data_IF_755014651645
#
_entry.id   IF_755014651645
#
_cell.length_a   1.000
_cell.length_b   1.000
_cell.length_c   1.000
_cell.angle_alpha   90.00
_cell.angle_beta   90.00
_cell.angle_gamma   90.00
#
_symmetry.space_group_name_H-M   'P 1'
#
loop_
_entity.id
_entity.type
_entity.pdbx_description
1 polymer ?
#
# COMPACT_ATOMS: atom_id res chain seq x y z
N UNK A 1 33.70 42.82 46.44
CA UNK A 1 34.30 42.03 45.44
C UNK A 1 33.14 40.82 45.73
N UNK A 2 32.15 40.99 45.95
CA UNK A 2 30.90 39.73 46.46
C UNK A 2 30.29 40.17 45.15
N UNK A 3 29.81 40.96 45.07
CA UNK A 3 28.41 41.20 43.82
C UNK A 3 28.65 40.38 42.26
N UNK A 4 30.17 40.03 42.03
CA UNK A 4 30.08 40.00 41.04
C UNK A 4 30.00 38.05 40.89
N UNK A 5 30.49 37.45 41.86
CA UNK A 5 30.59 35.87 41.94
C UNK A 5 29.11 35.40 42.12
N UNK A 6 27.68 36.28 41.93
CA UNK A 6 26.53 35.75 42.09
C UNK A 6 25.89 35.58 40.87
N UNK A 7 26.16 36.96 39.85
CA UNK A 7 25.93 36.35 38.68
C UNK A 7 26.50 35.80 37.66
N UNK A 8 27.41 34.96 37.88
CA UNK A 8 27.94 33.52 37.13
C UNK A 8 27.07 32.40 37.82
N UNK A 9 26.85 32.33 39.26
CA UNK A 9 26.13 31.27 39.56
C UNK A 9 24.85 31.35 39.30
N UNK A 10 24.01 32.39 39.18
CA UNK A 10 22.88 32.48 38.31
C UNK A 10 22.76 32.37 37.11
N UNK A 11 23.46 32.31 36.02
CA UNK A 11 23.58 32.29 34.44
C UNK A 11 23.80 30.66 34.07
N UNK A 12 24.60 29.87 35.31
CA UNK A 12 25.00 28.54 35.02
C UNK A 12 23.93 28.04 35.42
N UNK A 13 23.01 27.82 36.76
CA UNK A 13 21.87 27.16 36.85
C UNK A 13 20.90 27.32 35.72
N UNK A 14 20.74 28.73 35.35
CA UNK A 14 19.65 29.23 33.84
C UNK A 14 20.24 28.50 32.33
N UNK A 15 21.51 28.18 32.40
CA UNK A 15 22.06 27.36 31.53
C UNK A 15 21.68 25.86 31.68
N UNK A 16 22.06 25.41 32.53
CA UNK A 16 21.72 24.12 33.44
C UNK A 16 20.36 23.74 33.43
N UNK A 17 19.33 24.16 34.12
CA UNK A 17 18.02 24.10 33.57
C UNK A 17 17.55 24.15 31.93
N UNK A 18 17.86 25.18 31.77
CA UNK A 18 17.40 25.16 30.12
C UNK A 18 17.82 23.71 29.21
N UNK A 19 18.95 23.32 29.30
CA UNK A 19 19.78 22.16 28.81
C UNK A 19 18.87 20.79 29.39
N UNK A 20 18.64 20.87 30.49
CA UNK A 20 17.81 19.46 30.73
C UNK A 20 16.31 19.68 30.13
N UNK A 21 15.63 21.03 30.89
CA UNK A 21 14.34 20.85 29.38
C UNK A 21 14.02 20.69 27.94
N UNK A 22 15.44 21.17 27.13
CA UNK A 22 15.27 20.97 25.98
C UNK A 22 15.72 19.61 26.02
N UNK A 23 16.60 19.11 26.93
CA UNK A 23 16.76 17.45 26.40
C UNK A 23 15.56 16.52 26.24
N UNK A 24 14.81 16.79 27.62
CA UNK A 24 13.62 16.45 27.78
C UNK A 24 12.08 16.23 26.92
N UNK A 25 12.38 17.78 26.14
CA UNK A 25 11.53 17.69 25.36
C UNK A 25 11.29 17.26 23.54
N UNK A 26 12.63 16.86 23.33
CA UNK A 26 12.94 16.53 21.99
C UNK A 26 13.90 15.30 21.65
N UNK A 27 13.69 13.88 22.52
CA UNK A 27 14.10 12.44 22.42
C UNK A 27 12.75 11.79 23.15
N UNK A 28 11.83 11.86 21.81
CA UNK A 28 11.04 10.81 22.08
C UNK A 28 11.67 9.39 21.99
N UNK A 29 11.30 8.51 22.81
CA UNK A 29 12.22 7.03 22.47
C UNK A 29 11.80 6.61 21.13
N UNK A 30 13.14 6.35 20.56
CA UNK A 30 12.88 5.35 19.29
C UNK A 30 11.57 4.64 18.77
N UNK A 31 10.91 5.04 18.04
CA UNK A 31 9.96 4.49 16.92
C UNK A 31 10.33 2.92 17.47
N UNK A 32 9.31 1.82 18.12
CA UNK A 32 9.25 0.72 18.21
C UNK A 32 9.43 0.40 16.36
N UNK A 33 9.75 -1.08 16.36
CA UNK A 33 9.52 -1.45 14.77
C UNK A 33 8.21 -1.69 14.76
N UNK A 34 7.15 -2.26 15.75
CA UNK A 34 5.91 -2.42 15.27
C UNK A 34 5.19 -0.94 15.51
N UNK A 35 5.64 0.07 15.53
CA UNK A 35 5.20 1.40 15.85
C UNK A 35 5.10 2.00 14.00
N UNK A 36 6.58 1.62 13.79
CA UNK A 36 6.87 2.12 12.41
C UNK A 36 6.41 1.54 11.56
N UNK A 37 5.94 -0.16 11.50
CA UNK A 37 5.28 -0.62 10.83
C UNK A 37 3.95 -0.22 10.65
N UNK A 38 3.04 0.03 12.10
CA UNK A 38 1.78 0.54 12.25
C UNK A 38 1.47 2.20 11.31
N UNK A 39 2.38 2.59 11.84
CA UNK A 39 3.07 3.91 10.55
C UNK A 39 3.03 4.20 9.19
N UNK A 40 3.52 3.02 9.10
CA UNK A 40 3.59 2.70 7.16
C UNK A 40 2.63 2.14 6.64
N UNK A 41 1.53 1.22 7.38
CA UNK A 41 1.05 0.49 7.15
C UNK A 41 -0.45 1.80 6.69
N UNK A 42 -0.67 2.69 7.73
CA UNK A 42 -1.51 3.77 7.63
C UNK A 42 -1.22 4.94 6.68
N UNK A 43 -0.40 4.99 6.10
CA UNK A 43 0.66 6.07 5.20
C UNK A 43 0.56 5.46 4.10
N UNK A 44 0.73 4.24 3.62
CA UNK A 44 0.58 3.53 2.47
C UNK A 44 -0.87 3.31 1.97
N UNK A 45 -2.04 3.53 2.85
CA UNK A 45 -3.40 2.61 2.33
C UNK A 45 -3.21 1.09 2.01
N UNK A 46 -2.48 0.82 2.41
CA UNK A 46 -2.20 -1.01 2.18
C UNK A 46 -3.33 -1.82 2.25
N UNK A 47 -4.59 -1.40 2.77
CA UNK A 47 -5.81 -2.27 2.76
C UNK A 47 -6.44 -1.74 1.69
N UNK A 48 -6.71 -0.47 1.33
CA UNK A 48 -7.22 -0.08 0.22
C UNK A 48 -6.61 -0.22 -1.43
N UNK A 49 -5.08 -0.08 -1.19
CA UNK A 49 -4.46 -1.11 -2.38
C UNK A 49 -4.75 -2.17 -2.82
N UNK A 50 -4.32 -3.37 -2.41
CA UNK A 50 -4.85 -4.84 -2.13
C UNK A 50 -6.11 -4.89 -2.54
N UNK A 51 -7.40 -4.06 -1.92
CA UNK A 51 -8.55 -4.37 -1.70
C UNK A 51 -8.76 -3.47 -3.99
N UNK A 52 -8.23 -2.61 -4.16
CA UNK A 52 -8.34 -1.96 -5.67
C UNK A 52 -8.12 -2.91 -6.42
N UNK A 53 -7.00 -3.58 -6.34
CA UNK A 53 -6.10 -4.64 -7.58
C UNK A 53 -7.17 -6.12 -7.57
N UNK A 54 -7.30 -6.35 -6.41
CA UNK A 54 -8.83 -7.56 -6.31
C UNK A 54 -9.86 -6.79 -6.71
N UNK A 55 -10.14 -5.97 -6.72
CA UNK A 55 -11.83 -5.50 -7.40
C UNK A 55 -10.99 -5.77 -8.92
N UNK A 56 -10.24 -4.63 -9.50
CA UNK A 56 -10.00 -5.05 -10.97
C UNK A 56 -9.84 -6.28 -11.40
N UNK A 57 -9.12 -7.37 -10.90
CA UNK A 57 -8.98 -8.39 -11.12
C UNK A 57 -9.67 -9.04 -11.29
N UNK A 58 -11.27 -8.79 -10.19
CA UNK A 58 -12.89 -9.18 -10.65
C UNK A 58 -13.44 -8.54 -11.96
N UNK A 59 -13.14 -7.27 -11.78
CA UNK A 59 -13.78 -6.34 -12.85
C UNK A 59 -13.31 -6.98 -13.94
N UNK A 60 -12.03 -7.14 -14.36
CA UNK A 60 -11.64 -8.17 -15.77
C UNK A 60 -12.36 -9.43 -16.13
N UNK A 61 -12.61 -10.11 -15.04
CA UNK A 61 -13.81 -11.19 -15.32
C UNK A 61 -15.11 -10.92 -15.69
N UNK A 62 -15.70 -9.77 -14.71
CA UNK A 62 -16.95 -9.27 -15.34
C UNK A 62 -17.25 -8.49 -16.59
N UNK A 63 -16.24 -7.57 -17.02
CA UNK A 63 -16.47 -7.49 -19.04
C UNK A 63 -16.26 -8.28 -19.49
N UNK A 64 -15.45 -9.70 -19.36
CA UNK A 64 -15.55 -10.97 -20.39
C UNK A 64 -16.35 -11.76 -20.51
N UNK A 65 -17.28 -11.79 -18.63
CA UNK A 65 -18.50 -12.25 -18.77
C UNK A 65 -19.69 -11.72 -19.39
N UNK A 66 -20.28 -10.21 -19.33
CA UNK A 66 -21.05 -9.86 -19.72
C UNK A 66 -21.14 -9.15 -21.31
N UNK A 67 -19.96 -9.73 -22.08
CA UNK A 67 -20.04 -9.97 -23.25
C UNK A 67 -19.71 -8.14 -23.83
N UNK A 68 -19.39 -6.91 -22.94
CA UNK A 68 -18.61 -5.99 -23.07
C UNK A 68 -17.49 -5.69 -24.07
N UNK A 69 -16.80 -6.93 -24.16
CA UNK A 69 -15.87 -7.34 -25.15
C UNK A 69 -14.35 -6.99 -24.59
N UNK A 70 -13.47 -7.17 -25.27
CA UNK A 70 -12.17 -6.80 -25.14
C UNK A 70 -11.57 -5.66 -25.06
N UNK A 71 -11.95 -4.64 -25.83
CA UNK A 71 -12.10 -3.31 -25.24
C UNK A 71 -12.17 -2.69 -23.89
N UNK A 72 -13.48 -3.42 -23.42
CA UNK A 72 -14.00 -2.70 -21.86
C UNK A 72 -12.80 -3.71 -21.07
N UNK A 73 -12.33 -4.57 -21.24
CA UNK A 73 -11.42 -5.10 -20.11
C UNK A 73 -9.92 -4.47 -20.42
N UNK A 74 -9.36 -4.42 -21.74
CA UNK A 74 -8.30 -3.60 -21.75
C UNK A 74 -8.32 -2.54 -21.18
N UNK A 75 -9.42 -1.65 -20.77
CA UNK A 75 -9.51 -0.36 -20.25
C UNK A 75 -8.86 -0.62 -18.53
N UNK A 76 -9.92 -1.88 -18.57
CA UNK A 76 -9.64 -2.49 -16.39
C UNK A 76 -8.22 -2.85 -16.87
N UNK A 77 -7.87 -3.47 -17.50
CA UNK A 77 -6.02 -3.99 -17.47
C UNK A 77 -5.53 -3.01 -17.15
N UNK A 78 -5.37 -1.89 -18.23
CA UNK A 78 -4.30 -0.81 -17.73
C UNK A 78 -4.64 -0.03 -16.85
N UNK A 79 -5.69 0.11 -16.23
CA UNK A 79 -5.50 0.81 -14.53
C UNK A 79 -5.21 -0.32 -13.47
N UNK A 80 -5.27 -1.63 -13.77
CA UNK A 80 -4.87 -2.28 -13.09
C UNK A 80 -2.83 -2.69 -13.17
N UNK A 81 -3.00 -2.24 -14.34
CA UNK A 81 -1.15 -1.99 -14.19
C UNK A 81 -0.45 -0.66 -13.58
N UNK A 82 -1.35 0.44 -14.00
CA UNK A 82 -0.92 1.75 -13.20
C UNK A 82 -0.99 1.76 -11.67
N UNK A 83 -1.97 0.59 -11.36
CA UNK A 83 -2.23 0.63 -9.77
C UNK A 83 -1.15 -0.09 -9.04
N UNK A 84 -1.23 -0.98 -10.11
CA UNK A 84 0.25 -2.30 -9.33
C UNK A 84 1.69 -1.18 -9.09
N UNK A 85 1.72 -0.52 -10.35
CA UNK A 85 2.88 -0.15 -10.03
C UNK A 85 3.15 1.36 -9.03
N UNK A 86 2.06 1.96 -8.79
CA UNK A 86 1.34 3.31 -7.75
C UNK A 86 1.46 2.64 -6.45
N UNK A 87 1.25 1.67 -6.00
CA UNK A 87 1.32 0.81 -4.97
C UNK A 87 2.54 0.17 -4.61
N UNK A 88 3.23 -0.36 -5.70
CA UNK A 88 4.86 -0.77 -5.62
C UNK A 88 5.67 0.40 -5.23
N UNK A 89 5.16 1.33 -5.51
CA UNK A 89 6.26 2.89 -5.31
C UNK A 89 5.95 3.09 -3.64
N UNK A 90 5.40 2.37 -2.90
CA UNK A 90 5.07 2.54 -1.84
C UNK A 90 6.32 1.75 -0.74
N UNK A 91 6.96 0.94 -1.89
CA UNK A 91 8.24 0.02 -0.86
C UNK A 91 9.58 0.92 -1.10
N UNK A 92 10.26 0.62 -0.04
CA UNK A 92 9.99 -0.78 0.87
C UNK A 92 9.23 -0.62 2.26
N UNK A 93 9.01 -1.56 2.93
CA UNK A 93 8.37 -1.81 4.20
C UNK A 93 9.23 -1.57 5.10
N UNK A 94 9.42 -1.51 6.84
CA UNK A 94 9.75 -1.46 7.70
C UNK A 94 10.38 -3.40 7.97
N UNK A 95 9.58 -4.11 7.31
CA UNK A 95 9.40 -5.39 7.85
C UNK A 95 9.99 -6.03 5.89
N UNK A 96 11.43 -6.35 6.10
CA UNK A 96 11.84 -6.65 5.06
C UNK A 96 11.34 -8.20 4.13
N UNK A 97 10.75 -9.05 5.15
CA UNK A 97 9.84 -10.18 4.26
C UNK A 97 8.42 -9.65 3.59
N UNK A 98 7.96 -8.69 4.88
CA UNK A 98 6.88 -7.99 3.63
C UNK A 98 6.93 -7.26 2.89
N UNK A 99 8.14 -6.43 2.48
CA UNK A 99 8.54 -6.33 1.18
C UNK A 99 8.86 -7.03 0.01
N UNK A 100 9.03 -7.97 0.46
CA UNK A 100 9.64 -9.42 -0.20
C UNK A 100 8.10 -9.99 -0.84
N UNK A 101 7.28 -10.22 -0.03
CA UNK A 101 5.94 -10.58 -0.89
C UNK A 101 4.97 -9.65 -1.48
N UNK A 102 5.13 -8.31 -1.07
CA UNK A 102 4.67 -7.17 -1.81
C UNK A 102 4.85 -6.98 -2.79
N UNK A 103 6.28 -6.58 -2.76
CA UNK A 103 6.91 -6.30 -4.23
C UNK A 103 7.09 -7.68 -5.49
N UNK A 104 6.56 -8.84 -4.66
CA UNK A 104 6.20 -9.99 -6.07
C UNK A 104 5.05 -10.17 -6.09
N UNK A 105 4.01 -9.50 -5.42
CA UNK A 105 2.71 -9.56 -5.62
C UNK A 105 2.36 -8.74 -6.78
N UNK A 106 2.53 -7.10 -6.24
CA UNK A 106 2.66 -5.85 -7.14
C UNK A 106 3.15 -6.47 -8.87
N UNK A 107 4.26 -7.34 -8.87
CA UNK A 107 4.76 -7.56 -10.04
C UNK A 107 4.54 -8.91 -10.74
N UNK A 108 3.23 -9.91 -10.07
CA UNK A 108 2.49 -10.01 -10.73
C UNK A 108 1.21 -9.69 -11.01
N UNK A 109 0.54 -8.61 -10.33
CA UNK A 109 -0.19 -7.85 -11.38
C UNK A 109 -0.34 -6.84 -12.04
N UNK A 110 1.06 -6.63 -12.11
CA UNK A 110 1.73 -5.89 -13.34
C UNK A 110 1.77 -6.92 -14.98
N UNK A 111 2.38 -8.35 -14.49
CA UNK A 111 2.18 -9.47 -15.51
C UNK A 111 1.19 -9.63 -15.35
N UNK A 112 -0.18 -9.84 -14.82
CA UNK A 112 -1.32 -10.12 -15.17
C UNK A 112 -1.68 -9.10 -16.06
N UNK A 113 -1.72 -7.65 -15.63
CA UNK A 113 -2.70 -6.81 -16.27
C UNK A 113 -1.98 -6.73 -17.95
N UNK A 114 -0.61 -6.89 -17.93
CA UNK A 114 0.00 -6.83 -19.35
C UNK A 114 -0.50 -7.81 -20.04
N UNK A 115 -0.47 -9.23 -19.40
CA UNK A 115 -1.11 -10.02 -20.24
C UNK A 115 -2.50 -10.01 -20.61
N UNK A 116 -3.34 -9.29 -19.71
CA UNK A 116 -4.85 -8.96 -20.03
C UNK A 116 -4.86 -8.11 -20.85
N UNK A 117 -4.03 -7.06 -21.02
CA UNK A 117 -3.97 -5.68 -22.40
C UNK A 117 -3.64 -6.76 -23.51
N UNK A 118 -2.43 -7.39 -23.49
CA UNK A 118 -2.11 -7.89 -24.92
C UNK A 118 -3.15 -9.51 -25.66
N UNK A 119 -4.13 -9.08 -24.97
CA UNK A 119 -5.29 -10.30 -25.24
C UNK A 119 -6.17 -9.79 -26.63
N UNK A 120 -6.25 -10.39 -27.47
CA UNK A 120 -6.73 -10.12 -28.38
C UNK A 120 -8.02 -10.64 -29.17
N UNK A 121 -8.56 -11.19 -28.28
CA UNK A 121 -9.84 -11.69 -28.13
C UNK A 121 -10.73 -12.62 -27.03
N UNK A 122 -11.74 -12.65 -26.48
CA UNK A 122 -12.21 -13.12 -25.78
C UNK A 122 -11.72 -14.86 -25.33
N UNK A 123 -11.35 -15.60 -26.11
CA UNK A 123 -11.04 -16.88 -26.24
C UNK A 123 -9.30 -16.68 -25.80
N UNK A 124 -8.80 -15.97 -25.62
CA UNK A 124 -6.90 -15.74 -25.56
C UNK A 124 -6.82 -16.22 -24.43
N UNK A 125 -5.61 -17.12 -24.58
CA UNK A 125 -5.11 -18.08 -23.30
C UNK A 125 -4.08 -17.36 -22.64
N UNK A 126 -3.95 -15.93 -23.02
CA UNK A 126 -3.52 -14.63 -22.22
C UNK A 126 -4.27 -14.08 -21.12
N UNK A 127 -5.84 -14.17 -21.34
CA UNK A 127 -6.55 -13.82 -20.31
C UNK A 127 -6.10 -15.10 -19.10
N UNK A 128 -6.51 -16.48 -19.62
CA UNK A 128 -6.21 -17.27 -18.52
C UNK A 128 -4.44 -17.19 -17.84
N UNK A 129 -3.35 -16.36 -18.27
CA UNK A 129 -2.21 -16.27 -17.93
C UNK A 129 -2.88 -15.15 -16.90
N UNK A 130 -3.24 -14.08 -17.35
CA UNK A 130 -3.78 -12.95 -16.66
C UNK A 130 -4.32 -13.25 -15.05
N UNK A 131 -5.72 -14.32 -15.01
CA UNK A 131 -6.25 -14.86 -14.22
C UNK A 131 -5.52 -15.22 -13.36
N UNK A 132 -4.44 -16.67 -13.68
CA UNK A 132 -3.78 -17.52 -12.67
C UNK A 132 -2.51 -16.24 -12.39
N UNK A 133 -2.07 -15.39 -13.24
CA UNK A 133 -1.26 -14.79 -12.11
C UNK A 133 -1.73 -13.57 -11.05
N UNK A 134 -2.75 -13.12 -11.56
CA UNK A 134 -3.35 -12.24 -10.68
C UNK A 134 -4.34 -13.23 -9.17
N UNK A 135 -4.35 -14.49 -9.51
CA UNK A 135 -4.65 -15.53 -8.36
C UNK A 135 -3.49 -15.64 -7.53
N UNK A 136 -2.04 -15.84 -8.32
CA UNK A 136 -1.16 -15.44 -7.19
C UNK A 136 -0.47 -14.76 -6.43
N UNK A 137 -0.85 -13.29 -6.98
CA UNK A 137 -0.54 -11.98 -6.10
C UNK A 137 -1.84 -12.07 -5.60
N UNK A 138 -3.08 -12.14 -5.81
CA UNK A 138 -4.23 -12.27 -4.34
C UNK A 138 -3.28 -13.43 -3.12
N UNK A 139 -3.04 -14.33 -3.58
CA UNK A 139 -2.51 -15.46 -2.61
C UNK A 139 -0.96 -14.80 -1.61
N UNK A 140 -0.22 -14.15 -2.12
CA UNK A 140 1.05 -13.39 -1.34
C UNK A 140 0.56 -11.69 -0.95
N UNK A 141 -0.96 -11.46 -1.20
CA UNK A 141 -1.32 -9.70 -0.53
C UNK A 141 -2.07 -10.63 0.76
N UNK A 142 -2.97 -11.92 0.80
CA UNK A 142 -3.07 -12.48 1.88
C UNK A 142 -2.29 -12.93 3.02
N UNK A 143 -0.78 -13.11 2.38
CA UNK A 143 0.45 -13.42 3.06
C UNK A 143 0.86 -12.29 3.76
N UNK A 144 0.87 -11.48 2.97
CA UNK A 144 1.20 -9.94 3.52
C UNK A 144 0.22 -9.38 4.70
N UNK A 145 -0.85 -9.47 4.52
CA UNK A 145 -1.74 -9.03 5.62
C UNK A 145 -2.08 -9.62 7.02
N UNK A 146 -1.58 -11.16 6.97
CA UNK A 146 -1.53 -11.74 7.55
C UNK A 146 -0.06 -11.18 8.26
N UNK A 147 0.82 -11.57 7.67
CA UNK A 147 2.19 -11.21 8.57
C UNK A 147 1.82 -9.37 9.07
N UNK A 148 1.33 -8.73 8.35
CA UNK A 148 0.88 -7.43 9.21
C UNK A 148 0.56 -7.53 10.28
N UNK A 149 -0.75 -8.66 10.18
CA UNK A 149 -1.58 -8.61 11.59
C UNK A 149 -0.75 -9.40 12.66
N UNK A 150 0.65 -10.43 12.29
CA UNK A 150 1.35 -11.26 13.85
C UNK A 150 1.99 -9.94 13.89
N UNK A 151 2.67 -9.16 13.12
CA UNK A 151 3.50 -7.67 13.75
C UNK A 151 2.93 -6.86 14.52
N UNK A 152 1.48 -6.64 14.03
CA UNK A 152 1.12 -5.36 14.36
C UNK A 152 -0.14 -5.58 15.55
N UNK A 153 -0.58 -6.98 16.35
CA UNK A 153 -1.73 -7.54 16.60
C UNK A 153 -3.12 -6.35 16.16
N UNK A 154 -3.03 -5.83 14.71
CA UNK A 154 -4.21 -5.42 14.36
C UNK A 154 -4.57 -5.93 12.75
N UNK A 155 -5.71 -6.07 12.33
CA UNK A 155 -6.06 -6.86 11.13
C UNK A 155 -5.80 -5.26 10.34
N UNK A 156 -5.55 -5.13 8.88
CA UNK A 156 -5.33 -4.16 8.09
C UNK A 156 -7.05 -3.85 7.22
N UNK A 157 -8.13 -3.48 7.48
CA UNK A 157 -9.36 -3.58 6.68
C UNK A 157 -9.08 -3.37 5.06
N UNK A 158 -9.75 -4.53 4.25
CA UNK A 158 -9.55 -3.98 2.99
C UNK A 158 -10.77 -3.92 2.70
N UNK A 159 -10.91 -2.76 1.98
CA UNK A 159 -12.00 -1.96 1.29
C UNK A 159 -11.69 -1.76 -0.02
N UNK A 160 -12.95 -3.52 -0.56
CA UNK A 160 -12.37 -3.72 -2.04
C UNK A 160 -13.86 -2.29 -3.31
N UNK A 161 -12.54 -1.55 -3.46
CA UNK A 161 -13.84 -0.14 -4.34
C UNK A 161 -14.21 -0.75 -5.69
N UNK A 162 -15.50 -1.48 -5.18
CA UNK A 162 -16.41 -1.68 -6.64
C UNK A 162 -16.68 -0.82 -7.87
N UNK A 163 -15.93 -0.97 -9.00
CA UNK A 163 -16.14 -0.09 -9.85
C UNK A 163 -17.57 0.17 -10.60
N UNK A 164 -18.08 1.09 -10.04
CA UNK A 164 -19.84 1.53 -10.50
C UNK A 164 -19.97 1.08 -12.24
N UNK A 165 -20.94 0.23 -12.15
CA UNK A 165 -21.23 0.05 -13.48
C UNK A 165 -21.99 1.14 -14.26
N UNK A 166 -21.03 1.52 -15.46
CA UNK A 166 -20.61 2.96 -15.79
C UNK A 166 -21.90 2.50 -17.16
N UNK A 167 -22.67 1.66 -16.81
CA UNK A 167 -23.66 1.21 -17.83
C UNK A 167 -25.16 1.53 -17.70
N UNK A 168 -25.29 3.01 -16.70
CA UNK A 168 -26.57 3.42 -16.70
C UNK A 168 -26.92 4.86 -16.87
N UNK A 169 -26.25 5.56 -18.05
CA UNK A 169 -26.57 6.70 -18.21
C UNK A 169 -26.21 6.77 -19.78
N UNK A 170 -27.06 5.95 -20.46
CA UNK A 170 -27.38 6.50 -21.97
C UNK A 170 -28.59 8.02 -21.51
N UNK A 171 -28.27 9.09 -21.84
CA UNK A 171 -29.15 10.50 -21.45
C UNK A 171 -29.34 10.39 -23.56
N UNK A 172 -30.34 10.25 -24.03
CA UNK A 172 -30.93 10.50 -25.13
C UNK A 172 -30.52 12.12 -25.63
#
# INVERSE_FOLDING_TARGET
>A
MIARAWLWIGGLVVVAVGVVAFVSLGLGAPATPQQRLKSWVASTDLGQGVGTLEGDAASVRRELATHHGVAAAHTVCAAMANDAQTYNDDLPSPDSRLTQLLARAYALEYDAAESCYRASSPGSRLFAVSARDAGQAARLFQQALRRVRLLTGSSVPTTTTTVPDLTGTALF
#
